data_IF_575366010882
#
_entry.id   IF_575366010882
#
_cell.length_a   1.000
_cell.length_b   1.000
_cell.length_c   1.000
_cell.angle_alpha   90.00
_cell.angle_beta   90.00
_cell.angle_gamma   90.00
#
_symmetry.space_group_name_H-M   'P 1'
#
loop_
_entity.id
_entity.type
_entity.pdbx_description
1 polymer ?
#
# COMPACT_ATOMS: atom_id res chain seq x y z
N UNK A 1 -39.00 -50.33 -6.21
CA UNK A 1 -38.09 -49.86 -4.99
C UNK A 1 -36.72 -49.60 -5.68
N UNK A 2 -36.68 -49.76 -7.15
CA UNK A 2 -35.60 -49.19 -7.86
C UNK A 2 -35.27 -47.98 -8.69
N UNK A 3 -36.21 -47.16 -8.50
CA UNK A 3 -36.63 -45.78 -9.25
C UNK A 3 -36.40 -44.57 -8.15
N UNK A 4 -36.07 -45.10 -6.37
CA UNK A 4 -36.12 -44.35 -5.49
C UNK A 4 -34.52 -43.76 -5.02
N UNK A 5 -33.74 -44.64 -5.52
CA UNK A 5 -32.47 -44.80 -5.24
C UNK A 5 -31.43 -43.68 -6.20
N UNK A 6 -32.12 -43.33 -7.69
CA UNK A 6 -31.25 -42.68 -8.53
C UNK A 6 -31.83 -41.16 -8.34
N UNK A 7 -32.76 -40.90 -7.50
CA UNK A 7 -32.56 -39.34 -6.90
C UNK A 7 -31.90 -38.67 -5.53
N UNK A 8 -31.56 -39.60 -5.05
CA UNK A 8 -30.82 -39.29 -3.89
C UNK A 8 -29.13 -39.07 -4.17
N UNK A 9 -28.40 -39.30 -4.99
CA UNK A 9 -27.42 -39.37 -5.51
C UNK A 9 -26.82 -38.04 -6.11
N UNK A 10 -28.13 -37.32 -6.86
CA UNK A 10 -27.69 -35.91 -7.53
C UNK A 10 -27.77 -34.83 -6.84
N UNK A 11 -28.05 -34.86 -5.30
CA UNK A 11 -27.93 -34.04 -4.50
C UNK A 11 -26.61 -33.89 -4.09
N UNK A 12 -25.67 -34.65 -3.87
CA UNK A 12 -24.48 -34.65 -3.25
C UNK A 12 -23.15 -33.89 -3.86
N UNK A 13 -23.90 -33.36 -5.31
CA UNK A 13 -22.15 -32.67 -6.18
C UNK A 13 -22.54 -31.09 -6.21
N UNK A 14 -22.94 -30.36 -5.08
CA UNK A 14 -23.17 -29.16 -5.39
C UNK A 14 -22.57 -28.38 -3.94
N UNK A 15 -21.94 -28.85 -3.50
CA UNK A 15 -20.72 -28.23 -2.40
C UNK A 15 -19.51 -28.24 -3.01
N UNK A 16 -19.20 -28.07 -3.93
CA UNK A 16 -17.67 -27.89 -4.38
C UNK A 16 -17.78 -26.09 -3.82
N UNK A 17 -17.88 -25.87 -3.00
CA UNK A 17 -17.72 -23.93 -3.19
C UNK A 17 -15.79 -23.84 -3.01
N UNK A 18 -15.68 -23.08 -3.50
CA UNK A 18 -14.61 -22.96 -4.45
C UNK A 18 -13.47 -22.84 -3.52
N UNK A 19 -12.06 -23.84 -3.24
CA UNK A 19 -11.31 -23.12 -2.02
C UNK A 19 -10.91 -21.91 -2.39
N UNK A 20 -10.34 -21.31 -1.14
CA UNK A 20 -10.02 -19.83 -1.72
C UNK A 20 -8.66 -20.24 -2.12
N UNK A 21 -8.49 -19.58 -3.30
CA UNK A 21 -6.81 -19.42 -4.10
C UNK A 21 -6.10 -18.97 -3.27
N UNK A 22 -5.32 -19.25 -2.26
CA UNK A 22 -4.50 -18.27 -1.38
C UNK A 22 -3.15 -17.97 -2.20
N UNK A 23 -2.41 -18.87 -3.29
CA UNK A 23 -1.71 -18.28 -3.96
C UNK A 23 -2.22 -17.38 -5.37
N UNK A 24 -2.79 -17.06 -5.63
CA UNK A 24 -3.64 -16.32 -6.05
C UNK A 24 -3.91 -14.77 -5.41
N UNK A 25 -4.35 -15.12 -4.52
CA UNK A 25 -4.78 -14.23 -3.25
C UNK A 25 -3.31 -13.31 -2.99
N UNK A 26 -1.99 -14.36 -2.44
CA UNK A 26 -0.78 -13.39 -1.65
C UNK A 26 -0.15 -12.78 -3.14
N UNK A 27 -0.54 -13.40 -4.62
CA UNK A 27 0.20 -12.93 -5.91
C UNK A 27 -0.97 -11.48 -6.17
N UNK A 28 -2.05 -10.90 -6.05
CA UNK A 28 -2.66 -9.71 -6.08
C UNK A 28 -2.39 -8.98 -4.85
N UNK A 29 -2.38 -9.34 -4.00
CA UNK A 29 -1.49 -8.55 -2.85
C UNK A 29 0.23 -7.97 -2.75
N UNK A 30 0.64 -8.64 -3.35
CA UNK A 30 2.05 -9.11 -3.62
C UNK A 30 2.54 -8.22 -4.85
N UNK A 31 1.51 -8.18 -6.23
CA UNK A 31 1.22 -6.76 -6.98
C UNK A 31 0.89 -5.62 -6.76
N UNK A 32 0.03 -5.43 -5.62
CA UNK A 32 -0.63 -4.23 -5.46
C UNK A 32 0.42 -3.67 -4.44
N UNK A 33 1.13 -4.14 -3.50
CA UNK A 33 1.47 -3.84 -2.92
C UNK A 33 3.28 -3.16 -3.19
N UNK A 34 3.99 -4.07 -4.15
CA UNK A 34 4.77 -3.64 -5.18
C UNK A 34 4.67 -2.07 -5.84
N UNK A 35 3.46 -2.60 -6.16
CA UNK A 35 2.87 -1.15 -6.73
C UNK A 35 2.94 0.26 -6.12
N UNK A 36 1.92 -0.09 -5.40
CA UNK A 36 2.15 1.02 -3.99
C UNK A 36 3.46 1.73 -3.68
N UNK A 37 4.68 0.73 -3.40
CA UNK A 37 6.12 0.72 -3.08
C UNK A 37 7.04 1.49 -4.30
N UNK A 38 6.37 1.27 -5.31
CA UNK A 38 6.82 2.48 -6.08
C UNK A 38 6.72 3.56 -6.06
N UNK A 39 5.37 3.63 -5.89
CA UNK A 39 4.60 5.16 -5.98
C UNK A 39 5.08 5.86 -4.86
N UNK A 40 5.47 5.32 -3.34
CA UNK A 40 5.84 5.42 -2.50
C UNK A 40 7.18 5.90 -1.96
N UNK A 41 8.06 5.03 -3.09
CA UNK A 41 9.30 5.11 -2.77
C UNK A 41 9.67 6.68 -4.24
N UNK A 42 8.91 6.78 -5.18
CA UNK A 42 9.02 7.78 -5.94
C UNK A 42 8.77 9.29 -5.16
N UNK A 43 7.56 9.04 -4.38
CA UNK A 43 6.70 10.52 -3.90
C UNK A 43 8.12 10.87 -2.96
N UNK A 44 8.72 9.93 -2.00
CA UNK A 44 9.82 10.28 -0.86
C UNK A 44 11.17 10.30 -1.67
N UNK A 45 11.89 9.92 -2.21
CA UNK A 45 12.72 10.05 -3.05
C UNK A 45 12.67 11.63 -3.65
N UNK A 46 11.56 11.13 -4.91
CA UNK A 46 11.41 12.81 -5.77
C UNK A 46 11.05 13.59 -4.91
N UNK A 47 10.52 13.85 -3.91
CA UNK A 47 10.26 15.24 -2.68
C UNK A 47 11.96 15.90 -2.88
N UNK A 48 12.56 15.18 -2.33
CA UNK A 48 13.93 15.50 -1.64
C UNK A 48 15.21 15.60 -2.79
N UNK A 49 14.60 14.91 -4.28
CA UNK A 49 15.43 15.27 -5.28
C UNK A 49 15.10 16.88 -5.68
N UNK A 50 13.89 17.01 -5.95
CA UNK A 50 12.90 17.92 -6.18
C UNK A 50 13.26 19.31 -5.67
N UNK A 51 13.11 19.01 -4.43
CA UNK A 51 13.68 20.54 -2.84
C UNK A 51 14.98 20.67 -3.32
N UNK A 52 16.18 19.76 -3.50
CA UNK A 52 17.36 20.14 -3.44
C UNK A 52 18.03 21.10 -4.64
N UNK A 53 17.30 20.43 -5.61
CA UNK A 53 17.20 21.49 -7.37
C UNK A 53 16.51 22.47 -7.12
N UNK A 54 15.10 22.55 -7.00
CA UNK A 54 14.59 23.97 -7.35
C UNK A 54 14.19 25.29 -6.22
N UNK A 55 14.98 26.24 -6.66
CA UNK A 55 14.48 27.49 -6.41
C UNK A 55 14.34 28.41 -5.54
N UNK A 56 12.96 27.71 -5.96
CA UNK A 56 11.85 28.69 -5.63
C UNK A 56 10.69 27.75 -4.30
N UNK A 57 11.00 27.62 -3.45
CA UNK A 57 10.26 26.38 -2.34
C UNK A 57 8.56 26.81 -2.03
N UNK A 58 9.13 28.33 -1.61
CA UNK A 58 7.82 28.82 -1.55
C UNK A 58 6.74 28.83 -2.66
N UNK A 59 6.93 28.43 -3.74
CA UNK A 59 5.76 28.15 -4.78
C UNK A 59 5.00 26.75 -4.89
N UNK A 60 5.82 25.75 -4.15
CA UNK A 60 5.38 24.54 -3.92
C UNK A 60 3.91 24.18 -3.35
N UNK A 61 2.98 23.80 -4.16
CA UNK A 61 1.88 23.30 -3.17
C UNK A 61 1.44 22.01 -2.74
N UNK A 62 2.23 21.22 -3.54
CA UNK A 62 2.20 19.81 -3.13
C UNK A 62 3.06 18.63 -4.33
N UNK A 63 2.72 17.75 -3.83
CA UNK A 63 3.48 16.66 -4.59
C UNK A 63 2.48 15.36 -5.00
N UNK A 64 2.31 14.23 -6.05
CA UNK A 64 1.69 13.22 -6.23
C UNK A 64 2.68 12.88 -7.24
N UNK A 65 2.86 10.78 -6.36
CA UNK A 65 3.47 10.16 -7.29
C UNK A 65 2.45 9.33 -8.32
N UNK A 66 2.89 8.79 -9.38
CA UNK A 66 1.75 8.22 -10.24
C UNK A 66 2.87 7.21 -11.35
N UNK A 67 2.74 6.39 -12.14
CA UNK A 67 2.95 5.32 -12.93
C UNK A 67 2.84 5.78 -14.65
N UNK A 68 3.99 6.14 -15.31
CA UNK A 68 4.08 6.69 -16.72
C UNK A 68 4.21 5.35 -17.29
N UNK A 69 3.29 4.36 -17.83
CA UNK A 69 3.87 3.01 -18.55
C UNK A 69 4.62 2.41 -17.04
N UNK A 70 5.66 1.85 -17.23
CA UNK A 70 6.28 0.67 -16.21
C UNK A 70 7.40 2.34 -15.46
N UNK A 71 6.86 3.37 -15.64
CA UNK A 71 7.89 4.31 -15.31
C UNK A 71 7.55 5.02 -13.45
N UNK A 72 8.04 4.92 -12.83
CA UNK A 72 7.23 5.74 -11.92
C UNK A 72 7.85 7.11 -11.42
N UNK A 73 7.21 8.23 -11.44
CA UNK A 73 7.17 9.47 -11.27
C UNK A 73 6.80 10.00 -10.32
N UNK A 74 7.58 10.97 -9.90
CA UNK A 74 7.11 12.54 -8.84
C UNK A 74 6.82 13.85 -9.67
N UNK A 75 5.07 14.12 -9.22
CA UNK A 75 5.02 15.25 -10.22
C UNK A 75 4.99 16.27 -9.21
N UNK A 76 5.87 17.20 -9.04
CA UNK A 76 5.29 18.70 -7.67
C UNK A 76 4.78 19.69 -8.44
N UNK A 77 3.98 20.01 -7.81
CA UNK A 77 3.02 21.41 -8.37
C UNK A 77 2.84 22.53 -7.65
N UNK A 78 2.57 23.94 -8.44
CA UNK A 78 2.64 24.99 -7.45
C UNK A 78 1.45 25.82 -6.60
N UNK A 79 1.76 26.20 -5.18
CA UNK A 79 0.11 26.45 -5.00
C UNK A 79 -1.06 27.34 -5.25
N UNK A 80 -1.82 27.68 -4.92
CA UNK A 80 -2.90 28.56 -5.63
C UNK A 80 -4.45 27.77 -6.07
N UNK A 81 -5.14 29.10 -6.72
CA UNK A 81 -6.54 28.60 -6.79
C UNK A 81 -6.08 27.38 -8.47
N UNK A 82 -5.34 27.76 -9.36
CA UNK A 82 -5.13 27.23 -10.57
C UNK A 82 -3.73 26.42 -10.66
N UNK A 83 -3.63 25.60 -9.84
CA UNK A 83 -2.03 24.90 -9.83
C UNK A 83 -1.51 24.31 -11.08
N UNK A 84 -0.16 24.60 -11.20
CA UNK A 84 0.44 24.36 -12.02
C UNK A 84 1.90 23.28 -11.96
N UNK A 85 2.15 22.09 -12.85
CA UNK A 85 3.27 21.32 -12.80
C UNK A 85 4.48 22.55 -12.87
N UNK A 86 5.24 22.46 -11.80
CA UNK A 86 6.64 23.13 -11.75
C UNK A 86 8.01 22.22 -12.30
N UNK A 87 7.32 20.47 -11.79
CA UNK A 87 8.68 19.58 -12.51
C UNK A 87 7.92 18.07 -12.07
N UNK A 88 8.64 17.33 -12.56
CA UNK A 88 8.43 16.44 -12.50
C UNK A 88 9.51 15.40 -12.61
N UNK A 89 10.37 14.61 -11.26
CA UNK A 89 11.04 13.61 -11.45
C UNK A 89 10.84 12.16 -11.73
N UNK A 90 11.44 11.47 -12.51
CA UNK A 90 11.29 10.67 -13.23
C UNK A 90 12.60 9.31 -13.23
N UNK A 91 11.96 8.29 -12.56
CA UNK A 91 12.98 6.79 -12.35
C UNK A 91 13.13 5.77 -13.40
N UNK A 92 14.26 5.62 -13.73
CA UNK A 92 14.19 4.48 -14.50
C UNK A 92 14.29 2.90 -13.77
N UNK A 93 15.02 2.56 -12.69
CA UNK A 93 15.24 1.93 -12.24
C UNK A 93 14.49 2.44 -10.54
N UNK A 94 13.50 1.98 -9.86
CA UNK A 94 13.33 2.80 -8.87
C UNK A 94 14.33 2.39 -7.53
N UNK A 95 14.40 1.60 -7.89
CA UNK A 95 15.46 0.92 -6.73
C UNK A 95 17.06 1.44 -6.79
N UNK A 96 17.25 2.19 -7.95
CA UNK A 96 18.63 3.42 -8.39
C UNK A 96 18.39 4.50 -8.56
N UNK A 97 17.67 5.54 -7.28
CA UNK A 97 17.42 6.58 -7.16
C UNK A 97 18.35 7.65 -7.50
N UNK A 98 19.55 7.48 -7.25
CA UNK A 98 20.62 8.32 -7.80
C UNK A 98 20.44 8.62 -9.36
N UNK A 99 20.05 7.71 -9.87
CA UNK A 99 19.84 8.04 -11.77
C UNK A 99 18.29 8.42 -12.29
N UNK A 100 18.01 8.99 -11.09
CA UNK A 100 16.47 9.68 -11.46
C UNK A 100 16.80 10.89 -12.22
N UNK A 101 15.91 11.08 -13.03
CA UNK A 101 16.08 12.63 -13.80
C UNK A 101 14.77 13.28 -13.54
N UNK A 102 15.11 14.69 -13.38
CA UNK A 102 14.24 16.02 -13.19
C UNK A 102 13.89 16.57 -14.38
N UNK A 103 12.59 17.26 -14.74
CA UNK A 103 11.88 18.25 -15.86
C UNK A 103 11.77 19.28 -14.94
N UNK A 104 12.44 20.43 -15.06
CA UNK A 104 11.72 21.81 -14.43
C UNK A 104 10.60 22.49 -15.49
N UNK A 105 10.49 21.64 -16.63
CA UNK A 105 9.07 22.59 -17.17
C UNK A 105 7.88 22.72 -16.52
N UNK A 106 7.73 24.12 -16.14
CA UNK A 106 6.19 24.34 -15.72
C UNK A 106 5.24 24.67 -17.10
N UNK A 107 4.31 23.95 -16.60
CA UNK A 107 3.11 23.67 -17.61
C UNK A 107 1.74 23.13 -16.95
N UNK A 108 0.86 23.16 -17.87
CA UNK A 108 -0.52 22.25 -17.32
C UNK A 108 -0.31 21.34 -17.23
N UNK A 109 -1.06 20.70 -16.22
CA UNK A 109 -1.27 19.27 -15.96
C UNK A 109 -1.93 18.75 -17.73
N UNK A 110 -1.37 17.23 -17.66
CA UNK A 110 -1.52 16.66 -18.82
C UNK A 110 -3.16 15.84 -18.26
N UNK A 111 -3.71 15.27 -19.18
CA UNK A 111 -5.21 14.93 -18.68
C UNK A 111 -5.12 13.90 -17.67
N UNK A 112 -4.14 12.69 -17.56
CA UNK A 112 -4.02 11.68 -16.37
C UNK A 112 -3.70 12.01 -15.31
N UNK A 113 -2.86 13.42 -15.24
CA UNK A 113 -1.99 14.47 -14.28
C UNK A 113 -3.24 14.74 -13.63
N UNK A 114 -3.69 15.41 -14.52
CA UNK A 114 -5.32 16.17 -13.76
C UNK A 114 -6.58 15.64 -13.49
N UNK A 115 -6.66 14.13 -13.94
CA UNK A 115 -7.23 13.03 -13.08
C UNK A 115 -6.67 12.81 -11.63
N UNK A 116 -5.57 12.45 -11.49
CA UNK A 116 -4.47 12.16 -10.20
C UNK A 116 -5.01 13.26 -9.31
N UNK A 117 -4.34 14.26 -9.46
CA UNK A 117 -4.70 15.74 -8.84
C UNK A 117 -5.99 15.77 -8.56
N UNK A 118 -7.07 15.80 -8.98
CA UNK A 118 -8.35 16.14 -8.74
C UNK A 118 -8.82 14.76 -8.03
N UNK A 119 -8.83 13.73 -7.88
CA UNK A 119 -8.96 12.85 -6.54
C UNK A 119 -8.25 12.73 -5.88
N UNK A 120 -6.56 13.09 -5.60
CA UNK A 120 -6.22 13.23 -4.58
C UNK A 120 -6.92 14.86 -3.72
N UNK A 121 -6.78 15.91 -4.32
CA UNK A 121 -7.20 16.94 -3.74
C UNK A 121 -8.73 16.67 -2.91
N UNK A 122 -9.61 15.87 -3.62
CA UNK A 122 -10.84 15.24 -2.75
C UNK A 122 -10.23 14.87 -1.64
N UNK A 123 -9.49 13.76 -2.06
CA UNK A 123 -9.31 12.97 -1.00
C UNK A 123 -8.54 13.53 0.45
N UNK A 124 -7.91 14.35 -0.13
CA UNK A 124 -6.99 15.23 1.43
C UNK A 124 -8.42 16.54 1.97
N UNK A 125 -9.10 17.01 1.16
CA UNK A 125 -10.27 17.54 1.65
C UNK A 125 -11.17 16.82 2.64
N UNK A 126 -11.31 15.30 1.96
CA UNK A 126 -12.35 14.60 3.31
C UNK A 126 -11.47 14.40 4.47
N UNK A 127 -10.30 13.73 4.12
CA UNK A 127 -9.11 13.38 5.32
C UNK A 127 -9.29 14.81 6.02
N UNK A 128 -9.38 15.98 6.12
CA UNK A 128 -9.68 16.79 6.85
C UNK A 128 -10.67 17.27 7.80
N UNK A 129 -11.77 16.58 6.95
CA UNK A 129 -13.27 17.01 7.20
C UNK A 129 -13.93 15.93 8.09
N UNK A 130 -13.36 14.27 7.74
CA UNK A 130 -14.38 13.24 8.14
C UNK A 130 -13.52 12.83 9.24
N UNK A 131 -14.07 12.27 10.42
CA UNK A 131 -13.91 12.15 11.80
C UNK A 131 -12.80 9.86 11.61
N UNK A 132 -13.56 9.89 10.51
CA UNK A 132 -12.87 8.37 9.83
C UNK A 132 -11.41 8.46 9.86
N UNK A 133 -10.61 9.22 9.35
CA UNK A 133 -9.76 9.44 9.44
C UNK A 133 -8.80 9.97 10.34
N UNK A 134 -8.22 9.02 11.03
CA UNK A 134 -7.38 9.40 12.46
C UNK A 134 -5.93 9.75 12.37
N UNK A 135 -5.55 11.08 12.48
CA UNK A 135 -3.88 11.73 12.77
C UNK A 135 -3.79 11.37 14.29
N UNK A 136 -2.07 10.76 14.41
CA UNK A 136 -1.76 10.66 15.47
C UNK A 136 -0.12 11.32 14.98
N UNK A 137 0.16 11.80 16.43
CA UNK A 137 1.21 13.04 17.24
C UNK A 137 2.58 12.07 16.11
N UNK A 138 3.46 13.01 15.40
CA UNK A 138 4.01 12.33 15.10
C UNK A 138 3.82 11.61 13.78
N UNK A 139 3.01 11.50 13.11
CA UNK A 139 2.63 10.96 11.83
C UNK A 139 2.40 11.95 10.33
N UNK A 140 2.14 11.71 9.63
CA UNK A 140 1.28 12.08 8.36
C UNK A 140 0.40 10.99 7.47
N UNK A 141 -0.17 11.14 7.00
CA UNK A 141 -1.07 10.90 5.57
C UNK A 141 -0.16 10.74 4.55
N UNK A 142 0.51 10.02 3.94
CA UNK A 142 0.74 10.64 2.35
C UNK A 142 -1.01 9.85 1.37
N UNK A 143 -1.09 10.81 0.45
CA UNK A 143 -2.18 10.57 -0.41
C UNK A 143 -1.72 9.66 -1.86
N UNK A 144 -1.70 8.74 -2.41
CA UNK A 144 -1.03 8.01 -3.46
C UNK A 144 -2.60 8.30 -4.27
N UNK A 145 -2.46 8.34 -5.08
CA UNK A 145 -3.43 9.03 -6.23
C UNK A 145 -3.64 7.63 -7.39
N UNK A 146 -4.24 6.83 -7.81
CA UNK A 146 -3.78 5.71 -8.61
C UNK A 146 -5.29 5.39 -9.88
N UNK A 147 -5.20 5.25 -11.00
CA UNK A 147 -6.00 4.53 -11.52
C UNK A 147 -6.10 3.59 -12.43
N UNK A 148 -5.22 3.05 -11.75
CA UNK A 148 -5.03 1.47 -12.93
C UNK A 148 -5.93 0.43 -12.70
N UNK A 149 -5.96 -0.12 -14.03
CA UNK A 149 -7.86 -0.56 -14.42
C UNK A 149 -8.64 -0.01 -14.43
N UNK A 150 -8.51 1.30 -14.62
CA UNK A 150 -9.57 2.44 -14.73
C UNK A 150 -10.37 2.27 -13.69
N UNK A 151 -10.01 2.07 -12.39
CA UNK A 151 -10.10 2.23 -10.95
C UNK A 151 -9.34 3.25 -10.49
N UNK A 152 -10.15 4.35 -9.68
CA UNK A 152 -9.86 5.34 -9.80
C UNK A 152 -9.91 5.59 -7.87
N UNK A 153 -8.77 5.28 -7.85
CA UNK A 153 -8.21 5.07 -6.44
C UNK A 153 -7.38 5.72 -4.97
N UNK A 154 -7.63 6.45 -4.68
CA UNK A 154 -6.83 7.09 -3.06
C UNK A 154 -6.20 6.33 -2.32
N UNK A 155 -5.05 5.80 -2.08
CA UNK A 155 -4.24 5.13 -0.92
C UNK A 155 -4.32 6.63 -0.06
N UNK A 156 -4.48 6.22 1.57
CA UNK A 156 -3.36 7.08 2.42
C UNK A 156 -2.79 6.51 3.55
N UNK A 157 -1.33 5.93 3.14
CA UNK A 157 -0.25 5.44 4.23
C UNK A 157 0.11 6.50 5.15
N UNK A 158 0.00 5.67 6.49
CA UNK A 158 0.81 6.41 7.55
C UNK A 158 2.08 6.33 7.57
N UNK A 159 2.97 7.36 7.41
CA UNK A 159 4.21 7.20 7.31
C UNK A 159 4.50 8.56 9.05
N UNK A 160 5.88 7.65 9.14
CA UNK A 160 6.97 8.45 10.51
C UNK A 160 7.14 9.48 10.38
N UNK A 161 7.21 10.78 11.11
CA UNK A 161 7.77 11.97 11.32
C UNK A 161 9.11 11.95 11.61
N UNK A 162 9.18 10.71 12.50
CA UNK A 162 10.73 10.33 13.08
C UNK A 162 11.52 9.31 13.12
N UNK A 163 12.72 8.97 13.15
CA UNK A 163 13.71 7.74 12.93
C UNK A 163 13.21 6.49 13.76
N UNK A 164 13.56 5.85 13.39
CA UNK A 164 13.71 4.23 14.86
C UNK A 164 12.52 3.50 14.60
N UNK A 165 11.32 4.36 14.29
CA UNK A 165 10.12 3.47 14.01
C UNK A 165 9.57 2.81 12.83
N UNK A 166 9.16 1.54 12.85
CA UNK A 166 8.20 1.41 11.57
C UNK A 166 6.98 1.57 11.88
N UNK A 167 5.92 1.69 10.97
CA UNK A 167 4.77 2.05 11.16
C UNK A 167 3.66 0.63 10.49
N UNK A 168 2.94 0.18 11.09
CA UNK A 168 1.99 -0.67 10.21
C UNK A 168 0.57 -0.01 10.30
N UNK A 169 -0.69 0.10 9.77
CA UNK A 169 -1.53 0.42 9.78
C UNK A 169 -1.77 2.02 9.96
N UNK A 170 -3.30 1.84 10.50
CA UNK A 170 -3.95 3.61 9.97
C UNK A 170 -4.08 4.35 8.44
N UNK A 171 -3.81 2.94 7.52
CA UNK A 171 -4.30 3.29 6.81
C UNK A 171 -5.50 2.95 5.79
N UNK A 172 -5.61 4.12 4.76
CA UNK A 172 -6.98 3.76 4.50
C UNK A 172 -6.83 3.89 2.35
N UNK A 173 -8.36 3.47 2.38
CA UNK A 173 -8.57 3.66 0.61
C UNK A 173 -10.10 4.19 0.22
N UNK A 174 -9.88 5.10 -0.11
CA UNK A 174 -10.66 5.67 -0.84
C UNK A 174 -11.23 5.36 -2.55
N UNK A 175 -12.29 5.20 -2.93
CA UNK A 175 -12.77 5.12 -4.24
C UNK A 175 -13.29 5.74 -5.07
N UNK A 176 -13.35 6.44 -5.81
CA UNK A 176 -13.97 7.31 -6.56
C UNK A 176 -14.31 7.01 -8.16
N UNK A 177 -15.73 7.42 -8.71
CA UNK A 177 -16.78 6.88 -10.12
C UNK A 177 -15.66 7.87 -10.70
N UNK A 178 -16.46 7.13 -12.06
CA UNK A 178 -15.54 8.17 -13.50
C UNK A 178 -15.74 9.35 -13.46
N UNK A 179 -16.41 9.85 -12.47
CA UNK A 179 -16.97 11.47 -12.47
C UNK A 179 -16.03 12.05 -11.45
N UNK A 180 -14.97 11.52 -10.69
CA UNK A 180 -14.18 11.78 -9.54
C UNK A 180 -15.19 12.18 -8.73
N UNK A 181 -16.38 11.32 -8.06
CA UNK A 181 -16.63 11.47 -6.81
C UNK A 181 -16.51 10.54 -5.90
N UNK A 182 -16.11 10.41 -4.79
CA UNK A 182 -15.83 9.44 -3.68
C UNK A 182 -17.30 8.90 -3.46
N UNK A 183 -17.22 7.25 -3.52
CA UNK A 183 -18.19 6.60 -3.50
C UNK A 183 -17.94 5.71 -2.32
N UNK A 184 -16.78 5.68 -1.87
CA UNK A 184 -16.46 4.39 -1.33
C UNK A 184 -14.99 5.12 0.11
N UNK A 185 -15.24 4.36 1.49
CA UNK A 185 -13.88 5.01 2.13
C UNK A 185 -14.10 3.68 2.91
N UNK A 186 -12.57 3.14 3.30
CA UNK A 186 -12.12 2.00 4.09
C UNK A 186 -10.74 2.10 5.03
N UNK A 187 -11.03 1.77 6.13
CA UNK A 187 -10.30 1.90 7.06
C UNK A 187 -9.31 0.21 6.83
N UNK A 188 -8.26 0.24 6.16
CA UNK A 188 -7.55 -1.33 5.86
C UNK A 188 -7.05 -1.92 7.57
N UNK A 189 -6.92 -0.93 8.42
CA UNK A 189 -6.21 -1.52 9.77
C UNK A 189 -7.05 -0.92 10.70
N UNK A 190 -7.53 -1.35 11.79
CA UNK A 190 -7.91 -1.21 13.08
C UNK A 190 -7.17 0.18 13.79
N UNK A 191 -5.83 -0.21 13.74
CA UNK A 191 -5.04 0.28 15.09
C UNK A 191 -3.85 0.94 14.37
N UNK A 192 -2.79 1.80 15.06
CA UNK A 192 -1.70 1.99 14.21
C UNK A 192 -0.91 1.23 14.99
N UNK A 193 0.22 0.29 14.37
CA UNK A 193 1.13 -0.63 14.73
C UNK A 193 2.19 -0.12 14.99
N UNK A 194 3.10 0.47 16.09
CA UNK A 194 4.00 0.93 16.08
C UNK A 194 5.27 -0.31 16.38
N UNK A 195 6.54 -0.61 15.28
CA UNK A 195 7.45 -1.21 15.95
C UNK A 195 8.72 -0.84 15.69
N UNK A 196 8.96 -0.33 17.08
CA UNK A 196 10.58 0.64 17.65
C UNK A 196 11.90 -0.52 16.69
N UNK A 197 12.92 -0.07 16.00
CA UNK A 197 13.81 -0.40 15.40
C UNK A 197 14.92 -0.43 16.94
N UNK A 198 15.54 -1.74 17.63
CA UNK A 198 16.34 -1.74 18.10
C UNK A 198 17.54 -1.88 17.62
N UNK A 199 18.61 -0.74 17.50
CA UNK A 199 19.70 -1.07 17.10
C UNK A 199 20.99 -2.08 18.02
N UNK A 200 20.61 -2.18 19.46
CA UNK A 200 21.38 -3.58 19.88
C UNK A 200 21.11 -4.77 20.25
N UNK A 201 19.69 -5.08 19.28
CA UNK A 201 18.78 -6.37 19.25
C UNK A 201 18.96 -6.75 17.68
N UNK A 202 19.46 -7.56 17.13
CA UNK A 202 19.01 -8.17 16.06
C UNK A 202 18.08 -9.17 16.08
N UNK A 203 17.03 -7.80 15.84
CA UNK A 203 15.49 -8.38 15.63
C UNK A 203 15.42 -8.95 13.92
N UNK A 204 15.48 -10.66 13.80
CA UNK A 204 15.55 -11.24 12.55
C UNK A 204 13.61 -11.27 11.27
N UNK A 205 12.86 -11.01 12.41
CA UNK A 205 11.77 -10.80 11.97
C UNK A 205 11.10 -9.95 12.85
N UNK A 206 9.68 -9.61 12.22
CA UNK A 206 8.57 -8.94 13.18
C UNK A 206 7.00 -9.77 12.82
N UNK A 207 6.12 -9.38 13.58
CA UNK A 207 4.67 -9.97 13.42
C UNK A 207 3.94 -8.75 14.56
N UNK A 208 2.36 -8.98 13.45
CA UNK A 208 1.44 -8.22 14.19
C UNK A 208 0.43 -9.06 13.86
N UNK A 209 -0.65 -9.06 14.33
CA UNK A 209 -2.47 -9.50 14.62
C UNK A 209 -3.13 -8.70 13.67
N UNK A 210 -4.29 -9.34 12.98
CA UNK A 210 -5.81 -8.39 12.06
C UNK A 210 -6.69 -8.83 13.44
N UNK A 211 -7.27 -8.16 13.91
CA UNK A 211 -8.33 -8.69 14.29
C UNK A 211 -9.79 -8.80 13.93
N UNK A 212 -10.46 -9.80 14.72
CA UNK A 212 -11.72 -9.95 13.53
C UNK A 212 -12.72 -9.05 12.99
N UNK A 213 -12.87 -9.51 11.96
CA UNK A 213 -13.56 -7.56 11.10
C UNK A 213 -12.62 -7.02 10.52
N UNK A 214 -11.39 -7.37 10.59
CA UNK A 214 -10.35 -6.49 9.45
C UNK A 214 -10.14 -7.51 8.37
N UNK A 215 -8.65 -7.00 7.44
CA UNK A 215 -8.59 -8.22 6.27
C UNK A 215 -7.75 -9.82 7.02
N UNK A 216 -8.44 -10.62 6.86
CA UNK A 216 -8.08 -11.62 6.91
C UNK A 216 -6.51 -12.41 6.45
N UNK A 217 -5.81 -11.24 5.68
CA UNK A 217 -4.26 -11.07 5.09
C UNK A 217 -3.86 -10.18 5.42
N UNK A 218 -2.38 -9.85 4.81
CA UNK A 218 -1.72 -8.91 5.43
C UNK A 218 -2.03 -8.10 4.22
N UNK A 219 -2.20 -6.66 4.44
CA UNK A 219 -2.81 -5.85 3.26
C UNK A 219 -1.29 -5.26 2.34
N UNK A 220 -1.87 -4.65 0.89
CA UNK A 220 -0.64 -4.18 -0.24
C UNK A 220 -0.15 -3.16 0.96
N UNK A 221 -0.56 -2.49 1.63
CA UNK A 221 0.02 -1.28 2.52
C UNK A 221 1.14 -1.77 3.08
N UNK A 222 0.84 -2.91 4.48
CA UNK A 222 1.60 -3.49 4.99
C UNK A 222 2.99 -4.20 4.07
N UNK A 223 2.44 -4.79 2.51
CA UNK A 223 3.94 -4.83 1.77
C UNK A 223 4.75 -3.50 1.56
N UNK A 224 3.87 -2.30 1.34
CA UNK A 224 4.65 -1.25 0.84
C UNK A 224 5.79 -0.90 1.64
N UNK A 225 5.11 -0.68 3.17
CA UNK A 225 5.75 -0.66 4.28
C UNK A 225 7.11 -1.55 4.84
N UNK A 226 6.34 -2.55 4.26
CA UNK A 226 7.97 -3.37 4.41
C UNK A 226 9.04 -3.72 3.49
N UNK A 227 8.96 -3.09 2.69
CA UNK A 227 9.74 -2.82 0.95
C UNK A 227 10.15 -1.75 1.34
N UNK A 228 9.76 -0.76 1.96
CA UNK A 228 10.33 0.02 2.47
C UNK A 228 11.35 0.80 3.41
N UNK A 229 10.98 -0.33 4.42
CA UNK A 229 11.49 -0.41 6.02
C UNK A 229 12.26 -1.76 6.50
N UNK A 230 11.78 -2.75 6.01
CA UNK A 230 12.20 -4.07 6.41
C UNK A 230 13.92 -4.00 6.81
N UNK A 231 14.90 -3.49 5.48
CA UNK A 231 15.74 -3.45 5.42
C UNK A 231 16.79 -2.84 5.87
N UNK A 232 16.19 -1.59 6.66
CA UNK A 232 16.52 -0.38 7.71
C UNK A 232 16.57 -1.00 9.23
N UNK A 233 15.26 -2.10 9.46
CA UNK A 233 14.77 -2.81 10.41
C UNK A 233 15.94 -4.35 10.78
N UNK A 234 16.49 -4.56 9.66
CA UNK A 234 17.38 -6.05 9.70
C UNK A 234 16.17 -6.97 9.45
N UNK A 235 15.18 -6.67 9.16
CA UNK A 235 13.57 -8.02 9.18
C UNK A 235 14.25 -8.73 7.83
N UNK A 236 14.41 -10.06 8.06
CA UNK A 236 14.41 -11.37 7.22
C UNK A 236 13.04 -11.49 6.72
N UNK A 237 11.72 -11.86 7.86
CA UNK A 237 10.50 -11.90 7.46
C UNK A 237 9.54 -11.44 8.28
N UNK A 238 8.21 -10.99 7.98
CA UNK A 238 7.06 -10.67 8.68
C UNK A 238 6.13 -11.67 8.68
N UNK A 239 5.11 -11.66 9.56
CA UNK A 239 4.08 -12.60 9.87
C UNK A 239 2.95 -11.63 10.04
N UNK A 240 1.78 -11.77 9.54
CA UNK A 240 0.65 -11.70 10.00
C UNK A 240 -0.12 -12.63 10.51
N UNK A 241 -0.65 -12.37 11.56
CA UNK A 241 -1.53 -13.60 12.08
C UNK A 241 -3.19 -12.85 11.91
N UNK A 242 -3.95 -13.99 11.50
CA UNK A 242 -5.78 -13.32 11.18
C UNK A 242 -6.16 -15.05 12.60
N UNK A 243 -7.51 -14.74 12.38
CA UNK A 243 -8.43 -15.99 12.73
C UNK A 243 -8.00 -17.20 12.06
N UNK A 244 -8.17 -16.89 10.70
CA UNK A 244 -8.19 -18.46 9.80
C UNK A 244 -6.82 -18.38 8.94
N UNK A 245 -6.01 -17.82 9.20
CA UNK A 245 -4.64 -17.48 8.09
C UNK A 245 -3.64 -16.99 8.89
N UNK A 246 -2.85 -17.44 8.22
CA UNK A 246 -1.18 -16.81 8.51
C UNK A 246 -0.55 -16.26 7.27
N UNK A 247 -0.14 -15.11 7.00
CA UNK A 247 0.55 -14.13 5.51
C UNK A 247 1.95 -14.29 6.48
N UNK A 248 2.87 -14.80 5.55
CA UNK A 248 4.15 -14.75 5.49
C UNK A 248 4.62 -14.26 4.56
N UNK A 249 5.36 -12.88 4.93
CA UNK A 249 6.30 -12.18 3.63
C UNK A 249 7.71 -12.14 4.26
N UNK A 250 8.32 -12.84 3.09
CA UNK A 250 9.97 -12.99 2.88
C UNK A 250 10.62 -11.64 2.42
N UNK A 251 10.85 -11.37 3.59
CA UNK A 251 12.05 -9.85 3.04
C UNK A 251 13.00 -9.70 2.23
N UNK A 252 13.64 -10.96 2.15
CA UNK A 252 15.09 -10.82 1.10
C UNK A 252 14.15 -11.42 -0.53
N UNK A 253 13.12 -12.24 -0.69
CA UNK A 253 13.06 -12.88 -1.56
C UNK A 253 11.79 -11.37 -2.23
N UNK A 254 11.15 -11.13 -1.22
CA UNK A 254 9.78 -10.04 -1.73
C UNK A 254 8.80 -11.49 -2.07
N UNK A 255 8.74 -12.00 -1.30
CA UNK A 255 7.39 -13.12 -1.51
C UNK A 255 6.72 -13.28 -0.56
N UNK A 256 5.43 -13.43 -0.74
CA UNK A 256 4.14 -13.71 0.21
C UNK A 256 3.57 -15.26 -0.08
N UNK A 257 3.50 -15.73 1.12
CA UNK A 257 2.91 -16.98 1.66
C UNK A 257 2.16 -16.89 2.41
N UNK A 258 0.49 -17.44 2.05
CA UNK A 258 -0.50 -17.13 2.26
C UNK A 258 -0.92 -18.86 2.79
N UNK A 259 -1.59 -19.76 4.33
CA UNK A 259 -1.97 -20.60 4.93
C UNK A 259 -2.49 -20.71 5.65
N UNK A 260 -2.96 -21.44 6.15
CA UNK A 260 -4.05 -21.89 7.17
C UNK A 260 -3.51 -21.54 8.52
N UNK A 261 -4.37 -21.30 9.42
CA UNK A 261 -3.33 -21.21 10.69
C UNK A 261 -3.65 -22.65 10.93
N UNK A 262 -4.23 -23.60 10.60
CA UNK A 262 -4.22 -25.12 11.53
C UNK A 262 -2.89 -25.72 10.86
N UNK A 263 -2.58 -25.25 9.34
CA UNK A 263 -1.37 -25.85 8.50
C UNK A 263 -0.25 -25.39 9.24
N UNK A 264 0.00 -24.19 9.51
CA UNK A 264 0.71 -23.23 10.33
C UNK A 264 1.45 -24.04 11.45
N UNK A 265 0.49 -23.98 12.26
CA UNK A 265 0.51 -24.80 14.07
C UNK A 265 1.08 -26.10 13.81
N UNK A 266 0.42 -27.28 12.60
CA UNK A 266 1.42 -28.21 12.10
C UNK A 266 2.88 -27.75 12.07
N UNK A 267 2.76 -27.66 11.02
CA UNK A 267 4.32 -27.15 10.54
C UNK A 267 5.32 -26.50 11.56
N UNK A 268 4.98 -25.74 12.86
CA UNK A 268 5.46 -25.30 14.09
C UNK A 268 5.33 -26.65 14.80
N UNK A 269 4.94 -27.32 14.82
CA UNK A 269 4.81 -28.74 15.60
C UNK A 269 6.22 -29.74 14.74
N UNK A 270 5.93 -30.06 13.80
CA UNK A 270 7.04 -30.92 13.02
C UNK A 270 8.52 -30.16 13.21
N UNK A 271 8.27 -28.73 13.25
CA UNK A 271 9.90 -28.09 13.53
C UNK A 271 10.74 -28.49 14.70
N UNK A 272 9.68 -28.46 15.77
CA UNK A 272 10.01 -28.59 17.05
C UNK A 272 10.26 -30.03 17.56
N UNK A 273 10.35 -31.09 16.59
CA UNK A 273 10.62 -32.56 16.67
C UNK A 273 11.50 -32.94 16.02
#
# INVERSE_FOLDING_TARGET
>A
MKKLVTLILLFVSLNSFSQLDLAKVAMDITIEGKYLYQLEKAAWSGTDIFSKSYKEPHRIGGYFSFMDGNKPKCLVFSKGNNPRVLGVVSFGDISIVETATIDFKERDFKALEKELYTIRTKAFEEVQQDTLFKAYNNTSLNLIPTNKGGEKIVYALTAPKVTGTVLFGNDYLMVFDKDNNLTEKEKLHRNLIPIKIDDEQEAIASMHSHAEGTDEFITATDICTLMLYAKFAGWKQHIVMSRYYVSIWDCESESLVIMTRDDYEKLKKEIKE
#
